data_IF_426103021441
#
_entry.id   IF_426103021441
#
_cell.length_a   1.000
_cell.length_b   1.000
_cell.length_c   1.000
_cell.angle_alpha   90.00
_cell.angle_beta   90.00
_cell.angle_gamma   90.00
#
_symmetry.space_group_name_H-M   'P 1'
#
loop_
_entity.id
_entity.type
_entity.pdbx_description
1 polymer ?
#
# COMPACT_ATOMS: atom_id res chain seq x y z
N UNK A 1 -6.83 -1.13 62.33
CA UNK A 1 -7.57 -0.53 61.19
C UNK A 1 -6.73 -0.85 59.80
N UNK A 2 -7.15 -2.13 59.38
CA UNK A 2 -6.24 -2.01 58.22
C UNK A 2 -6.38 -1.44 56.66
N UNK A 3 -6.14 -0.26 56.17
CA UNK A 3 -6.19 0.49 55.28
C UNK A 3 -6.42 -0.27 54.02
N UNK A 4 -6.92 -0.54 53.23
CA UNK A 4 -6.38 -1.05 51.58
C UNK A 4 -6.76 0.08 50.86
N UNK A 5 -5.25 0.46 50.03
CA UNK A 5 -5.01 1.59 49.14
C UNK A 5 -5.50 0.38 48.00
N UNK A 6 -6.81 0.66 47.36
CA UNK A 6 -7.14 0.48 46.25
C UNK A 6 -6.05 1.00 45.00
N UNK A 7 -6.09 0.93 44.17
CA UNK A 7 -4.70 1.47 43.29
C UNK A 7 -5.74 1.47 41.94
N UNK A 8 -6.28 2.34 41.94
CA UNK A 8 -7.10 2.52 40.48
C UNK A 8 -6.08 2.50 39.08
N UNK A 9 -5.58 1.84 38.83
CA UNK A 9 -4.51 1.45 37.75
C UNK A 9 -5.74 2.20 36.06
N UNK A 10 -5.78 3.44 36.22
CA UNK A 10 -6.05 4.16 35.03
C UNK A 10 -5.10 3.90 33.41
N UNK A 11 -5.92 2.15 32.90
CA UNK A 11 -5.54 2.11 31.96
C UNK A 11 -6.12 3.99 30.83
N UNK A 12 -5.32 4.40 30.36
CA UNK A 12 -5.32 5.35 29.54
C UNK A 12 -5.36 4.72 28.46
N UNK A 13 -6.10 4.51 27.92
CA UNK A 13 -6.76 4.10 26.27
C UNK A 13 -6.26 5.28 25.40
N UNK A 14 -5.50 4.79 24.95
CA UNK A 14 -4.38 6.53 23.92
C UNK A 14 -5.85 6.51 22.90
N UNK A 15 -6.79 7.66 22.84
CA UNK A 15 -7.83 8.16 22.56
C UNK A 15 -7.49 8.58 20.81
N UNK A 16 -6.75 7.75 19.84
CA UNK A 16 -6.76 8.19 18.86
C UNK A 16 -6.80 7.71 17.77
N UNK A 17 -7.14 6.24 17.76
CA UNK A 17 -8.15 5.65 16.61
C UNK A 17 -10.24 5.85 16.96
N UNK A 18 -10.67 6.13 15.81
CA UNK A 18 -12.15 6.43 15.82
C UNK A 18 -12.34 5.09 15.22
N UNK A 19 -12.44 4.05 15.63
CA UNK A 19 -13.46 2.56 14.91
C UNK A 19 -14.95 3.51 14.25
N UNK A 20 -14.73 2.74 13.01
CA UNK A 20 -16.28 3.10 12.36
C UNK A 20 -16.48 1.98 11.86
N UNK A 21 -17.53 1.65 10.99
CA UNK A 21 -18.50 0.18 10.48
C UNK A 21 -18.71 0.68 9.06
N UNK A 22 -17.18 -0.76 8.79
CA UNK A 22 -17.58 -1.01 7.20
C UNK A 22 -18.35 -2.47 6.71
N UNK A 23 -19.34 -2.27 5.76
CA UNK A 23 -19.74 -2.92 5.16
C UNK A 23 -19.16 -3.76 4.46
N UNK A 24 -19.31 -5.25 4.10
CA UNK A 24 -18.36 -6.33 3.16
C UNK A 24 -19.41 -6.74 2.75
N UNK A 25 -19.47 -6.73 0.99
CA UNK A 25 -20.28 -7.48 0.05
C UNK A 25 -19.49 -8.56 -0.76
N UNK A 26 -19.75 -9.42 -1.43
CA UNK A 26 -19.24 -10.33 -2.09
C UNK A 26 -19.63 -9.88 -3.49
N UNK A 27 -18.49 -9.90 -4.16
CA UNK A 27 -18.45 -9.47 -5.70
C UNK A 27 -18.48 -10.93 -6.32
N UNK A 28 -19.39 -11.56 -7.18
CA UNK A 28 -18.95 -12.37 -7.96
C UNK A 28 -18.31 -11.50 -9.30
N UNK A 29 -17.40 -12.93 -9.52
CA UNK A 29 -16.66 -12.96 -10.80
C UNK A 29 -16.53 -14.23 -11.57
N UNK A 30 -15.72 -14.13 -12.50
CA UNK A 30 -15.85 -15.51 -13.49
C UNK A 30 -14.47 -15.91 -12.73
N UNK A 31 -14.29 -17.49 -13.19
CA UNK A 31 -12.80 -18.18 -12.18
C UNK A 31 -12.14 -17.56 -13.22
N UNK A 32 -10.47 -17.42 -12.71
CA UNK A 32 -9.74 -16.60 -13.54
C UNK A 32 -8.52 -17.22 -12.66
N UNK A 33 -7.54 -18.23 -13.22
CA UNK A 33 -6.39 -18.94 -12.74
C UNK A 33 -5.38 -19.14 -13.84
N UNK A 34 -4.33 -18.71 -13.53
CA UNK A 34 -2.69 -18.70 -14.41
C UNK A 34 -1.89 -20.07 -13.66
N UNK A 35 -0.82 -20.44 -14.49
CA UNK A 35 -0.07 -21.25 -13.83
C UNK A 35 0.87 -20.27 -12.58
N UNK A 36 0.91 -19.31 -11.81
CA UNK A 36 1.40 -18.95 -10.85
C UNK A 36 0.52 -18.03 -10.20
N UNK A 37 -0.97 -17.89 -10.10
CA UNK A 37 -1.85 -17.43 -9.39
C UNK A 37 -3.69 -17.49 -10.15
N UNK A 38 -4.56 -17.64 -9.01
CA UNK A 38 -5.98 -18.25 -8.81
C UNK A 38 -6.59 -17.01 -8.09
N UNK A 39 -7.54 -16.77 -8.53
CA UNK A 39 -8.81 -15.61 -8.13
C UNK A 39 -9.16 -16.07 -6.89
N UNK A 40 -9.36 -15.67 -5.83
CA UNK A 40 -10.43 -16.45 -4.65
C UNK A 40 -11.39 -15.65 -4.14
N UNK A 41 -11.15 -14.20 -4.08
CA UNK A 41 -12.38 -13.34 -3.86
C UNK A 41 -12.11 -11.97 -4.04
N UNK A 42 -12.86 -11.65 -4.16
CA UNK A 42 -13.17 -10.26 -4.43
C UNK A 42 -14.16 -9.41 -3.65
N UNK A 43 -14.28 -8.56 -2.72
CA UNK A 43 -15.07 -8.14 -1.82
C UNK A 43 -15.48 -6.63 -1.50
N UNK A 44 -16.12 -6.03 -1.96
CA UNK A 44 -16.71 -4.38 -1.97
C UNK A 44 -16.75 -4.10 -0.35
N UNK A 45 -16.29 -3.72 -0.07
CA UNK A 45 -16.10 -2.45 0.71
C UNK A 45 -16.72 -0.95 1.46
N UNK A 46 -17.89 -0.27 1.92
CA UNK A 46 -18.98 0.57 2.09
C UNK A 46 -18.76 1.12 3.29
N UNK A 47 -18.36 2.44 3.84
CA UNK A 47 -18.90 3.18 4.78
C UNK A 47 -19.77 4.35 4.81
N UNK A 48 -20.90 4.61 5.88
CA UNK A 48 -21.34 6.04 5.82
C UNK A 48 -20.61 7.05 6.50
N UNK A 49 -18.96 6.76 7.10
CA UNK A 49 -18.19 7.44 7.67
C UNK A 49 -17.39 7.94 6.35
N UNK A 50 -17.81 9.56 6.21
CA UNK A 50 -16.74 10.20 4.91
C UNK A 50 -15.15 10.23 4.91
N UNK A 51 -14.88 9.99 6.14
CA UNK A 51 -13.25 9.27 6.09
C UNK A 51 -12.84 8.17 5.66
N UNK A 52 -14.20 6.97 5.32
CA UNK A 52 -13.43 6.05 4.64
C UNK A 52 -13.14 6.41 3.08
N UNK A 53 -12.87 5.81 2.40
CA UNK A 53 -12.41 5.85 0.86
C UNK A 53 -11.24 6.14 0.72
N UNK A 54 -10.77 6.55 -0.52
CA UNK A 54 -9.43 6.89 -1.05
C UNK A 54 -8.47 5.98 -0.81
N UNK A 55 -8.09 4.58 -0.87
CA UNK A 55 -7.28 3.69 0.10
C UNK A 55 -6.52 3.60 -0.79
N UNK A 56 -5.31 3.89 -0.94
CA UNK A 56 -3.68 3.36 -2.21
C UNK A 56 -2.64 2.93 -2.04
N UNK A 57 -2.86 2.18 -0.42
CA UNK A 57 -1.84 1.58 0.14
C UNK A 57 -2.16 0.08 0.40
N UNK A 58 -1.40 -0.77 0.95
CA UNK A 58 -1.88 -1.74 1.08
C UNK A 58 -0.54 -2.60 2.16
N UNK A 59 -0.59 -3.06 3.18
CA UNK A 59 0.22 -3.90 3.93
C UNK A 59 -0.73 -4.93 4.76
N UNK A 60 0.12 -6.41 5.37
CA UNK A 60 -0.40 -6.84 6.55
C UNK A 60 0.66 -7.18 7.27
N UNK A 61 0.52 -7.22 8.75
CA UNK A 61 1.47 -7.27 9.72
C UNK A 61 0.18 -8.10 10.02
N UNK A 62 0.52 -9.37 10.66
CA UNK A 62 -0.18 -10.55 11.53
C UNK A 62 -1.44 -10.38 11.00
N UNK A 63 -2.32 -10.32 11.30
CA UNK A 63 -3.77 -10.69 10.92
C UNK A 63 -4.62 -8.92 10.52
N UNK A 64 -3.52 -8.42 10.45
CA UNK A 64 -3.83 -6.53 10.66
C UNK A 64 -4.07 -6.21 8.85
N UNK A 65 -4.78 -5.73 8.45
CA UNK A 65 -4.68 -4.63 7.44
C UNK A 65 -4.55 -3.90 7.43
N UNK A 66 -3.38 -2.89 7.13
CA UNK A 66 -2.88 -1.23 7.31
C UNK A 66 -3.10 -0.73 5.78
N UNK A 67 -3.53 0.23 6.04
CA UNK A 67 -3.62 1.28 4.49
C UNK A 67 -3.64 2.38 4.79
N UNK A 68 -3.03 2.78 3.82
CA UNK A 68 -3.17 4.78 3.98
C UNK A 68 -4.17 4.98 3.01
N UNK A 69 -4.81 6.77 2.90
CA UNK A 69 -5.27 6.92 1.82
C UNK A 69 -5.22 8.56 2.01
N UNK A 70 -5.69 9.20 0.35
CA UNK A 70 -5.32 10.45 0.19
C UNK A 70 -5.63 11.28 0.96
N UNK A 71 -6.56 11.22 2.02
CA UNK A 71 -7.02 12.71 2.83
C UNK A 71 -5.99 12.64 4.40
N UNK A 72 -5.07 11.59 4.01
CA UNK A 72 -4.15 11.65 5.08
C UNK A 72 -4.33 10.80 6.40
N UNK A 73 -5.17 9.77 6.19
CA UNK A 73 -5.88 8.81 7.21
C UNK A 73 -5.11 7.72 7.33
N UNK A 74 -4.71 6.43 8.29
CA UNK A 74 -4.28 5.72 8.53
C UNK A 74 -5.24 4.74 8.72
N UNK A 75 -5.80 3.42 8.10
CA UNK A 75 -7.15 2.56 7.96
C UNK A 75 -5.94 1.24 8.71
N UNK A 76 -6.79 0.82 9.91
CA UNK A 76 -6.02 -0.53 10.43
C UNK A 76 -7.68 -1.80 10.48
N UNK A 77 -7.60 -2.83 9.60
CA UNK A 77 -8.67 -3.76 9.93
C UNK A 77 -8.56 -4.73 10.01
N UNK A 78 -9.28 -5.70 11.32
CA UNK A 78 -8.67 -7.25 10.90
C UNK A 78 -8.61 -7.81 9.69
N UNK A 79 -8.00 -8.44 9.22
CA UNK A 79 -7.94 -9.71 8.18
C UNK A 79 -9.49 -10.50 8.44
N UNK A 80 -9.53 -10.80 9.11
CA UNK A 80 -10.36 -11.45 8.99
C UNK A 80 -11.97 -11.60 8.88
N UNK A 81 -11.96 -10.47 9.38
CA UNK A 81 -13.62 -9.57 9.41
C UNK A 81 -13.84 -7.98 8.79
N UNK A 82 -12.84 -7.36 8.45
CA UNK A 82 -13.24 -6.19 7.59
C UNK A 82 -14.51 -5.21 8.39
N UNK A 83 -15.37 -6.16 9.38
CA UNK A 83 -16.24 -5.36 9.60
C UNK A 83 -16.28 -4.00 10.07
N UNK A 84 -14.83 -3.73 10.84
CA UNK A 84 -14.41 -2.60 11.78
C UNK A 84 -13.42 -2.10 11.05
N UNK A 85 -13.42 -0.34 10.79
CA UNK A 85 -12.18 0.09 10.61
C UNK A 85 -11.44 0.93 11.50
N UNK A 86 -10.41 1.15 12.48
CA UNK A 86 -9.98 2.16 13.10
C UNK A 86 -9.23 3.23 12.28
N UNK A 87 -10.08 4.34 12.12
CA UNK A 87 -9.02 5.16 11.45
C UNK A 87 -8.18 6.56 12.42
N UNK A 88 -7.50 6.71 11.86
CA UNK A 88 -6.22 7.79 12.74
C UNK A 88 -5.63 8.35 12.01
N UNK A 89 -5.96 9.79 11.91
CA UNK A 89 -5.47 10.66 11.13
C UNK A 89 -3.95 11.07 11.04
N UNK A 90 -3.29 11.08 10.13
CA UNK A 90 -1.71 11.56 10.02
C UNK A 90 -1.32 12.70 10.57
N UNK A 91 -0.64 13.18 11.18
CA UNK A 91 0.18 14.04 11.56
C UNK A 91 1.43 14.64 11.38
N UNK A 92 1.72 16.43 11.26
CA UNK A 92 3.40 16.89 10.96
C UNK A 92 3.71 16.54 12.50
N UNK A 93 4.62 17.41 12.19
CA UNK A 93 5.79 16.98 13.44
C UNK A 93 5.39 18.02 14.76
N UNK A 94 4.41 18.85 14.38
CA UNK A 94 3.82 19.05 15.20
C UNK A 94 2.30 18.77 15.63
N UNK A 95 1.95 17.63 15.66
CA UNK A 95 0.67 17.04 16.11
C UNK A 95 -0.32 17.30 15.61
N UNK A 96 -0.34 18.09 14.21
CA UNK A 96 -1.36 18.75 13.74
C UNK A 96 -1.85 17.80 12.36
N UNK A 97 -3.38 17.68 12.06
CA UNK A 97 -3.67 16.61 11.15
C UNK A 97 -3.07 17.17 9.67
N UNK A 98 -2.43 16.36 8.94
CA UNK A 98 -2.74 16.89 7.37
C UNK A 98 -3.87 17.43 6.86
N UNK A 99 -3.49 18.92 6.24
CA UNK A 99 -4.69 19.44 5.88
C UNK A 99 -5.05 19.66 4.12
N UNK A 100 -3.48 19.84 3.42
CA UNK A 100 -3.91 20.33 2.62
C UNK A 100 -2.95 18.85 1.29
N UNK A 101 -3.57 19.03 1.00
CA UNK A 101 -4.12 18.12 -0.86
C UNK A 101 -1.94 17.68 -0.74
N UNK A 102 -1.35 18.61 -0.84
CA UNK A 102 0.74 18.48 -1.21
C UNK A 102 0.84 18.19 0.36
N UNK A 103 0.38 17.49 1.23
CA UNK A 103 1.08 17.64 2.69
C UNK A 103 0.63 15.74 2.68
N UNK A 104 -0.48 15.54 2.37
CA UNK A 104 -1.56 14.25 2.95
C UNK A 104 -1.72 13.20 1.93
N UNK A 105 -1.19 13.58 0.65
CA UNK A 105 -1.16 12.59 -0.39
C UNK A 105 -0.38 11.09 -0.36
N UNK A 106 -0.97 10.23 0.22
CA UNK A 106 -0.24 9.17 0.69
C UNK A 106 -0.05 8.01 -0.51
N UNK A 107 0.51 7.41 -1.30
CA UNK A 107 0.44 7.15 -1.92
C UNK A 107 1.13 4.99 -1.81
N UNK A 108 2.12 4.75 -0.84
CA UNK A 108 2.73 3.65 -0.53
C UNK A 108 2.87 3.21 0.96
N UNK A 109 3.06 2.08 1.45
CA UNK A 109 3.13 2.35 2.59
C UNK A 109 4.36 1.31 2.83
N UNK A 110 5.22 0.52 3.89
CA UNK A 110 6.16 -0.39 4.25
C UNK A 110 6.46 -0.63 5.97
N UNK A 111 6.70 -1.46 6.51
CA UNK A 111 7.65 -1.22 7.68
C UNK A 111 9.24 -1.23 7.56
N UNK A 112 9.56 -0.36 8.44
CA UNK A 112 11.21 -0.75 8.61
C UNK A 112 11.62 -2.07 9.46
N UNK A 113 12.71 -2.19 9.76
CA UNK A 113 13.54 -2.88 10.57
C UNK A 113 13.21 -2.69 11.75
N UNK A 114 12.96 -1.91 13.03
CA UNK A 114 12.24 -1.02 13.92
C UNK A 114 10.61 -1.32 14.06
N UNK A 115 10.14 -1.55 12.88
CA UNK A 115 8.48 -2.09 12.92
C UNK A 115 7.52 -0.74 12.78
N UNK A 116 8.36 0.90 12.44
CA UNK A 116 8.04 2.08 12.06
C UNK A 116 7.11 2.02 10.58
N UNK A 117 5.90 2.31 10.34
CA UNK A 117 5.61 2.51 9.27
C UNK A 117 6.23 3.61 8.53
N UNK A 118 6.53 3.22 7.35
CA UNK A 118 7.20 4.61 6.12
C UNK A 118 6.49 4.60 5.24
N UNK A 119 5.90 5.98 5.20
CA UNK A 119 4.97 6.62 3.92
C UNK A 119 5.49 7.28 3.28
N UNK A 120 4.85 6.99 2.05
CA UNK A 120 5.69 7.80 0.90
C UNK A 120 4.48 8.64 0.34
N UNK A 121 4.48 9.75 -0.32
CA UNK A 121 4.06 11.08 -0.43
C UNK A 121 4.38 12.01 -1.39
N UNK A 122 3.17 11.73 -2.25
CA UNK A 122 2.72 12.57 -3.80
C UNK A 122 3.22 14.40 -3.75
N UNK A 123 3.69 14.58 -4.57
CA UNK A 123 3.65 16.45 -4.92
C UNK A 123 4.72 16.77 -3.89
N UNK A 124 4.66 16.73 -2.69
CA UNK A 124 6.29 17.00 -1.73
C UNK A 124 6.57 15.30 -1.78
N UNK A 125 7.58 15.36 -2.67
CA UNK A 125 8.00 13.81 -2.32
C UNK A 125 8.79 13.56 -1.05
N UNK A 126 8.29 12.63 -0.65
CA UNK A 126 9.31 12.46 0.50
C UNK A 126 8.61 11.05 1.23
N UNK A 127 9.50 10.57 1.99
CA UNK A 127 9.24 9.27 2.94
C UNK A 127 9.00 9.46 4.26
N UNK A 128 8.05 9.47 4.95
CA UNK A 128 8.22 9.72 6.35
C UNK A 128 7.80 8.48 7.50
N UNK A 129 8.36 8.50 8.41
CA UNK A 129 8.59 7.47 9.57
C UNK A 129 7.22 7.57 10.11
N UNK A 130 6.34 6.97 10.48
CA UNK A 130 5.23 7.20 11.32
C UNK A 130 4.70 5.86 12.35
N UNK A 131 4.44 6.18 13.72
CA UNK A 131 3.93 5.24 14.76
C UNK A 131 2.39 4.32 14.16
N UNK A 132 2.05 3.66 14.59
CA UNK A 132 0.73 3.21 14.46
C UNK A 132 -0.43 4.06 14.72
N UNK A 133 0.30 5.11 15.56
CA UNK A 133 -0.80 6.78 16.35
C UNK A 133 -1.06 7.72 15.14
N UNK A 134 -0.54 7.25 13.94
CA UNK A 134 -0.13 8.47 13.45
C UNK A 134 0.69 9.74 13.41
N UNK A 135 1.92 10.02 14.21
CA UNK A 135 2.75 10.39 14.37
C UNK A 135 3.94 10.51 13.88
N UNK A 136 4.63 11.27 13.35
CA UNK A 136 5.80 11.26 12.99
C UNK A 136 7.06 10.96 13.86
N UNK A 137 7.85 9.77 13.77
CA UNK A 137 8.86 8.99 15.13
C UNK A 137 10.08 9.16 14.20
N UNK A 138 10.76 10.02 14.11
CA UNK A 138 12.01 9.86 13.75
C UNK A 138 12.03 10.85 12.39
N UNK A 139 13.43 11.46 11.64
CA UNK A 139 13.36 12.10 10.68
C UNK A 139 12.85 11.25 9.37
N UNK A 140 12.78 12.29 8.26
CA UNK A 140 12.69 12.04 6.81
C UNK A 140 13.27 10.76 6.11
N UNK A 141 13.22 10.07 5.28
CA UNK A 141 14.07 8.82 4.86
C UNK A 141 15.13 9.99 3.60
N UNK A 142 16.20 10.36 3.68
CA UNK A 142 17.08 10.54 2.42
C UNK A 142 16.74 10.18 1.36
N UNK A 143 16.21 10.59 0.92
CA UNK A 143 15.60 10.45 -1.03
C UNK A 143 16.56 10.90 -1.84
N UNK A 144 16.99 9.82 -3.03
CA UNK A 144 17.56 10.07 -4.07
C UNK A 144 17.94 11.68 -5.17
N UNK A 145 18.59 12.72 -5.39
CA UNK A 145 18.19 13.62 -5.88
C UNK A 145 17.59 14.11 -7.19
N UNK A 146 17.45 12.44 -7.84
CA UNK A 146 16.85 12.22 -9.02
C UNK A 146 14.94 12.36 -8.78
N UNK A 147 14.49 12.25 -7.69
CA UNK A 147 13.23 12.12 -7.15
C UNK A 147 12.60 13.76 -6.73
N UNK A 148 13.54 14.62 -7.01
CA UNK A 148 13.25 16.09 -7.02
C UNK A 148 12.78 16.25 -8.18
N UNK A 149 13.27 15.90 -9.28
CA UNK A 149 12.94 15.77 -10.81
C UNK A 149 11.68 15.64 -11.25
N UNK A 150 11.08 14.30 -10.31
CA UNK A 150 9.75 13.37 -10.76
C UNK A 150 8.52 14.42 -10.79
N UNK A 151 7.72 14.11 -11.69
CA UNK A 151 6.12 14.92 -11.99
C UNK A 151 5.45 14.90 -10.73
N UNK A 152 5.46 15.82 -10.43
CA UNK A 152 3.93 16.34 -8.89
C UNK A 152 3.44 15.34 -8.88
N UNK A 153 2.30 14.92 -10.06
CA UNK A 153 1.54 13.34 -10.17
C UNK A 153 2.55 12.53 -10.60
N UNK A 154 2.83 11.71 -10.08
CA UNK A 154 3.98 10.57 -10.82
C UNK A 154 5.18 10.01 -10.18
N UNK A 155 4.97 10.25 -8.70
CA UNK A 155 6.16 10.38 -7.86
C UNK A 155 6.58 8.97 -7.24
N UNK A 156 6.53 8.75 -5.90
CA UNK A 156 6.59 7.72 -5.43
C UNK A 156 5.35 6.87 -5.08
N UNK A 157 5.76 6.06 -6.13
CA UNK A 157 4.13 5.26 -6.40
C UNK A 157 4.23 3.86 -5.53
N UNK A 158 5.28 3.54 -5.00
CA UNK A 158 5.18 1.90 -4.63
C UNK A 158 7.08 2.40 -3.72
N UNK A 159 6.87 1.73 -2.68
CA UNK A 159 7.85 1.84 -1.62
C UNK A 159 7.69 0.13 -0.96
N UNK A 160 8.82 -0.18 -0.85
CA UNK A 160 9.11 -1.82 -0.54
C UNK A 160 10.41 -2.01 0.48
N UNK A 161 10.38 -2.83 1.72
CA UNK A 161 11.41 -3.07 2.34
C UNK A 161 11.83 -4.36 2.29
N UNK A 162 12.83 -3.95 1.98
CA UNK A 162 14.16 -5.76 2.06
C UNK A 162 14.36 -6.59 3.00
N UNK A 163 14.46 -7.28 3.06
CA UNK A 163 14.85 -8.45 4.63
C UNK A 163 15.85 -8.01 4.88
N UNK A 164 17.05 -7.33 4.41
CA UNK A 164 18.02 -6.47 4.78
C UNK A 164 17.90 -5.21 5.78
N UNK A 165 16.40 -4.86 5.51
CA UNK A 165 16.29 -3.28 6.01
C UNK A 165 16.33 -2.44 4.97
N UNK A 166 17.02 -2.67 3.41
CA UNK A 166 17.07 -1.57 2.88
C UNK A 166 15.74 -1.18 2.01
N UNK A 167 15.60 -0.17 1.46
CA UNK A 167 14.24 0.36 1.08
C UNK A 167 14.22 0.00 -0.43
N UNK A 168 13.45 -0.40 -1.27
CA UNK A 168 13.30 0.21 -2.71
C UNK A 168 12.36 0.90 -3.17
N UNK A 169 12.42 1.48 -4.03
CA UNK A 169 10.94 2.55 -4.27
C UNK A 169 11.05 2.90 -5.92
N UNK A 170 9.91 2.29 -6.69
CA UNK A 170 9.08 2.58 -8.03
C UNK A 170 8.57 3.85 -8.14
N UNK A 171 9.19 4.45 -8.92
CA UNK A 171 8.44 6.13 -9.26
C UNK A 171 7.53 5.43 -10.72
N UNK A 172 6.00 6.42 -10.51
CA UNK A 172 5.39 6.01 -11.74
C UNK A 172 5.65 6.53 -13.31
N UNK A 173 6.94 7.51 -13.44
CA UNK A 173 7.39 7.93 -14.28
C UNK A 173 5.97 8.88 -14.98
N UNK A 174 6.45 9.88 -15.96
CA UNK A 174 6.04 10.28 -17.41
C UNK A 174 5.09 9.14 -18.05
N UNK A 175 3.97 9.72 -18.74
CA UNK A 175 3.24 8.73 -19.65
C UNK A 175 3.73 7.92 -20.67
N UNK A 176 5.16 8.84 -21.09
CA UNK A 176 5.60 8.47 -22.40
C UNK A 176 7.25 7.59 -22.08
N UNK A 177 7.47 7.83 -20.49
CA UNK A 177 8.54 7.27 -20.58
C UNK A 177 8.54 5.47 -21.08
N UNK A 178 9.57 5.72 -22.08
CA UNK A 178 10.22 3.53 -21.97
C UNK A 178 10.65 3.29 -20.90
N UNK A 179 10.88 3.74 -19.90
CA UNK A 179 11.66 3.11 -18.82
C UNK A 179 11.09 3.62 -17.27
N UNK A 180 10.80 2.86 -16.50
CA UNK A 180 10.36 3.11 -14.83
C UNK A 180 11.46 3.06 -13.95
N UNK A 181 11.53 4.75 -13.56
CA UNK A 181 12.88 4.46 -12.22
C UNK A 181 12.56 3.78 -11.19
N UNK A 182 14.04 2.86 -10.96
CA UNK A 182 13.60 1.93 -9.69
C UNK A 182 14.83 2.41 -8.71
N UNK A 183 14.77 2.58 -7.24
CA UNK A 183 15.80 3.10 -6.65
C UNK A 183 16.20 1.97 -5.64
N UNK A 184 17.30 1.79 -5.29
CA UNK A 184 17.36 0.43 -4.54
C UNK A 184 18.70 1.17 -3.32
N UNK A 185 17.89 1.75 -1.96
CA UNK A 185 18.57 2.02 -1.25
C UNK A 185 19.93 1.23 -0.23
N UNK A 186 20.85 1.76 -0.26
CA UNK A 186 22.28 1.32 -0.19
C UNK A 186 22.57 0.92 1.36
N UNK A 187 23.38 -0.08 1.83
CA UNK A 187 23.79 -0.89 2.88
C UNK A 187 24.05 0.77 4.05
N UNK A 188 24.85 1.94 3.57
CA UNK A 188 24.82 2.60 4.29
C UNK A 188 23.82 3.66 4.49
N UNK A 189 22.78 3.57 4.00
CA UNK A 189 21.21 3.71 4.84
C UNK A 189 21.80 5.66 4.24
N UNK A 190 22.53 5.62 2.96
CA UNK A 190 22.41 6.92 2.82
C UNK A 190 22.40 7.82 1.00
N UNK A 191 23.43 6.53 0.17
CA UNK A 191 23.44 6.38 -0.57
C UNK A 191 21.58 5.26 -1.98
N UNK A 192 21.80 5.36 -3.15
CA UNK A 192 20.77 5.06 -3.63
C UNK A 192 21.29 4.66 -5.26
N UNK A 193 21.01 3.62 -5.73
CA UNK A 193 21.47 2.80 -6.72
C UNK A 193 19.96 3.28 -7.63
N UNK A 194 20.39 3.43 -8.81
CA UNK A 194 19.30 3.58 -9.39
C UNK A 194 19.25 2.35 -11.00
N UNK A 195 18.19 2.41 -11.13
CA UNK A 195 17.90 1.05 -11.79
C UNK A 195 16.77 1.38 -12.77
N UNK A 196 16.64 0.69 -13.79
CA UNK A 196 15.24 1.13 -14.68
C UNK A 196 14.74 -0.11 -14.99
N UNK A 197 13.37 -0.17 -14.67
CA UNK A 197 12.16 -1.16 -15.38
C UNK A 197 12.04 -0.91 -16.72
N UNK A 198 12.32 -1.37 -17.97
CA UNK A 198 11.46 -1.35 -19.27
C UNK A 198 10.04 -1.26 -19.04
N UNK A 199 9.46 -0.29 -19.38
CA UNK A 199 7.73 -0.17 -19.61
C UNK A 199 7.32 -1.23 -20.56
N UNK A 200 6.37 -2.22 -20.21
CA UNK A 200 5.76 -2.88 -21.00
C UNK A 200 3.94 -2.47 -21.01
N UNK A 201 3.51 -1.90 -22.98
CA UNK A 201 2.46 -1.14 -23.22
C UNK A 201 2.08 -0.28 -22.07
N UNK A 202 1.23 0.08 -22.03
CA UNK A 202 0.98 1.69 -21.18
C UNK A 202 0.63 1.73 -19.71
N UNK A 203 1.04 0.10 -19.11
CA UNK A 203 0.79 0.08 -17.87
C UNK A 203 1.78 0.83 -16.91
N UNK A 204 1.35 1.49 -15.70
CA UNK A 204 1.99 2.12 -14.85
C UNK A 204 2.06 1.39 -13.40
N UNK A 205 3.40 0.83 -12.59
CA UNK A 205 3.32 1.15 -11.24
C UNK A 205 2.22 1.63 -10.30
N UNK A 206 1.91 1.01 -9.25
CA UNK A 206 0.76 1.13 -8.67
C UNK A 206 0.75 0.77 -7.35
N UNK A 207 1.77 -0.16 -7.15
CA UNK A 207 1.90 -0.98 -5.78
C UNK A 207 2.85 -2.36 -5.64
N UNK A 208 3.95 -2.22 -4.97
CA UNK A 208 4.91 -2.89 -4.33
C UNK A 208 4.62 -4.00 -3.42
N UNK A 209 5.15 -5.29 -3.45
CA UNK A 209 5.36 -5.94 -1.89
C UNK A 209 5.88 -6.84 -1.93
N UNK A 210 6.40 -7.17 -0.39
CA UNK A 210 7.92 -8.26 -0.90
C UNK A 210 7.14 -10.10 -0.08
N UNK A 211 7.47 -10.80 -1.23
CA UNK A 211 6.99 -12.09 -1.11
C UNK A 211 7.42 -12.47 0.61
N UNK A 212 6.77 -13.25 1.62
CA UNK A 212 7.25 -13.67 2.76
C UNK A 212 8.61 -14.69 2.75
N UNK A 213 9.70 -14.46 3.58
CA UNK A 213 10.85 -14.96 3.48
C UNK A 213 11.90 -15.12 2.34
N UNK A 214 11.65 -13.94 1.42
CA UNK A 214 12.62 -13.68 -0.44
C UNK A 214 12.52 -12.46 -0.61
N UNK A 215 13.46 -12.06 -0.95
CA UNK A 215 13.49 -10.12 -1.65
C UNK A 215 12.76 -10.91 -2.94
N UNK A 216 12.17 -11.40 -3.05
CA UNK A 216 11.21 -11.41 -4.50
C UNK A 216 9.89 -9.99 -4.49
N UNK A 217 10.42 -9.48 -5.03
CA UNK A 217 8.83 -8.46 -5.07
C UNK A 217 7.50 -8.88 -5.82
N UNK A 218 6.32 -8.04 -5.94
CA UNK A 218 6.08 -8.67 -6.70
C UNK A 218 5.20 -7.20 -7.27
N UNK A 219 5.28 -5.91 -8.45
CA UNK A 219 4.96 -5.36 -8.70
C UNK A 219 3.40 -5.30 -9.30
N UNK A 220 2.63 -4.47 -9.05
CA UNK A 220 1.42 -4.11 -9.39
C UNK A 220 1.52 -2.80 -10.67
N UNK A 221 0.75 -3.34 -11.85
CA UNK A 221 0.76 -2.19 -12.61
C UNK A 221 -0.86 -1.95 -13.19
N UNK A 222 -1.29 -0.78 -13.64
CA UNK A 222 -2.31 -0.46 -13.72
C UNK A 222 -2.40 0.08 -15.43
N UNK A 223 -3.44 -0.11 -15.68
CA UNK A 223 -3.71 0.32 -17.11
C UNK A 223 -5.23 1.17 -16.96
N UNK A 224 -5.59 1.75 -17.38
CA UNK A 224 -6.79 2.63 -17.88
C UNK A 224 -6.82 3.28 -19.45
N UNK A 225 -8.19 2.80 -19.90
CA UNK A 225 -8.17 3.27 -21.47
C UNK A 225 -10.59 3.42 -21.00
N UNK A 226 -10.58 4.44 -21.66
CA UNK A 226 -12.29 4.50 -21.47
C UNK A 226 -13.25 3.54 -22.49
N UNK A 227 -12.86 3.05 -22.79
CA UNK A 227 -13.08 2.16 -23.82
C UNK A 227 -13.04 0.35 -23.62
N UNK A 228 -11.99 0.56 -23.13
CA UNK A 228 -11.43 -0.95 -22.77
C UNK A 228 -11.30 -0.62 -21.11
N UNK A 229 -11.69 -0.26 -20.05
CA UNK A 229 -12.45 -0.11 -18.63
C UNK A 229 -10.21 -0.52 -18.38
N UNK A 230 -10.28 -0.98 -16.67
CA UNK A 230 -9.25 -0.97 -15.82
C UNK A 230 -8.91 -2.22 -15.98
N UNK A 231 -7.29 -2.67 -16.28
CA UNK A 231 -6.65 -3.67 -16.67
C UNK A 231 -4.89 -3.56 -15.73
N UNK A 232 -4.78 -5.20 -14.91
CA UNK A 232 -4.32 -5.07 -13.83
C UNK A 232 -3.15 -6.18 -14.38
N UNK A 233 -1.66 -5.69 -13.99
CA UNK A 233 -0.76 -7.03 -14.65
C UNK A 233 0.24 -7.06 -12.87
N UNK A 234 0.37 -8.28 -12.67
CA UNK A 234 1.49 -8.60 -11.58
C UNK A 234 2.18 -9.30 -12.49
N UNK A 235 3.61 -8.75 -11.97
CA UNK A 235 5.00 -9.45 -11.95
C UNK A 235 5.82 -9.35 -11.04
N UNK A 236 6.54 -10.79 -11.25
CA UNK A 236 7.89 -10.21 -10.69
C UNK A 236 8.84 -9.50 -10.94
N UNK A 237 9.80 -9.08 -9.75
CA UNK A 237 10.73 -8.16 -9.68
C UNK A 237 11.65 -8.79 -8.63
N UNK A 238 12.67 -8.69 -9.05
CA UNK A 238 14.58 -9.36 -8.39
C UNK A 238 14.30 -7.50 -7.44
N UNK A 239 14.58 -7.73 -6.39
CA UNK A 239 14.80 -6.66 -5.06
C UNK A 239 16.01 -5.84 -4.96
N UNK A 240 17.03 -7.01 -5.49
CA UNK A 240 18.29 -6.65 -5.65
C UNK A 240 18.91 -5.97 -6.91
N UNK A 241 18.57 -7.07 -8.19
CA UNK A 241 18.56 -6.40 -9.21
C UNK A 241 17.98 -5.55 -9.94
N UNK A 242 16.58 -4.82 -9.27
CA UNK A 242 15.62 -4.03 -10.26
C UNK A 242 15.10 -4.81 -11.23
N UNK A 243 15.34 -6.29 -11.99
CA UNK A 243 15.47 -7.05 -12.74
C UNK A 243 13.25 -7.88 -12.95
N UNK A 244 12.84 -7.22 -13.60
CA UNK A 244 11.73 -7.82 -13.89
C UNK A 244 11.50 -9.28 -14.47
N UNK A 245 10.67 -9.88 -13.56
CA UNK A 245 10.58 -11.75 -14.10
C UNK A 245 9.45 -11.70 -14.62
N UNK A 246 8.81 -12.97 -14.40
CA UNK A 246 7.65 -13.90 -14.97
C UNK A 246 6.45 -12.49 -14.70
N UNK A 247 5.50 -12.67 -15.84
CA UNK A 247 4.22 -11.92 -15.53
C UNK A 247 3.08 -12.62 -14.93
N UNK A 248 3.17 -12.69 -13.52
CA UNK A 248 1.84 -13.60 -13.06
C UNK A 248 0.58 -13.55 -12.88
N UNK A 249 0.24 -12.52 -13.73
CA UNK A 249 -1.45 -12.36 -14.02
C UNK A 249 -1.64 -10.96 -14.72
N UNK A 250 -2.30 -11.31 -16.14
CA UNK A 250 -2.77 -10.12 -16.56
C UNK A 250 -4.11 -10.41 -16.28
N UNK A 251 -5.18 -9.17 -15.77
CA UNK A 251 -6.89 -9.20 -15.29
C UNK A 251 -6.85 -8.03 -16.42
N UNK A 252 -8.35 -8.33 -16.81
CA UNK A 252 -8.97 -7.24 -17.67
C UNK A 252 -10.54 -7.66 -17.72
N UNK A 253 -11.44 -7.07 -17.91
CA UNK A 253 -13.07 -7.68 -18.08
C UNK A 253 -13.02 -9.38 -18.72
N UNK A 254 -13.85 -9.56 -18.00
CA UNK A 254 -15.04 -9.27 -17.60
C UNK A 254 -14.76 -9.41 -15.85
N UNK A 255 -13.28 -9.36 -15.43
CA UNK A 255 -13.10 -9.87 -14.11
C UNK A 255 -13.80 -8.03 -13.70
N UNK A 256 -13.87 -8.05 -12.45
CA UNK A 256 -14.71 -6.76 -11.57
C UNK A 256 -13.37 -6.13 -11.10
N UNK A 257 -12.97 -4.93 -11.61
CA UNK A 257 -12.09 -4.13 -11.51
C UNK A 257 -12.18 -2.46 -11.22
N UNK A 258 -11.19 -2.56 -10.73
CA UNK A 258 -11.31 -0.83 -10.13
C UNK A 258 -9.53 -0.31 -10.16
N UNK A 259 -9.70 0.73 -9.69
CA UNK A 259 -8.38 1.62 -9.11
C UNK A 259 -7.50 1.01 -8.31
N UNK A 260 -7.12 0.04 -8.54
CA UNK A 260 -6.08 -1.18 -7.45
C UNK A 260 -4.82 -0.52 -7.56
N UNK A 261 -4.39 0.22 -6.26
CA UNK A 261 -2.81 1.17 -6.15
C UNK A 261 -2.54 0.20 -5.21
N UNK A 262 -3.28 -0.55 -4.26
CA UNK A 262 -2.70 -1.27 -2.76
C UNK A 262 -2.14 -2.47 -3.23
N UNK A 263 -1.45 -3.72 -2.59
CA UNK A 263 -0.87 -4.43 -2.79
C UNK A 263 -0.08 -5.24 -1.52
N UNK A 264 -0.36 -6.40 -1.01
CA UNK A 264 0.42 -7.13 0.20
C UNK A 264 0.70 -8.47 0.21
N UNK A 265 1.68 -8.82 0.21
CA UNK A 265 1.83 -10.41 0.38
C UNK A 265 1.83 -11.04 1.87
N UNK A 266 0.99 -11.77 2.13
CA UNK A 266 1.21 -13.04 3.18
C UNK A 266 1.25 -14.06 2.55
N UNK A 267 1.57 -15.06 3.82
CA UNK A 267 1.33 -16.24 4.45
C UNK A 267 0.24 -16.76 4.99
N UNK A 268 -0.41 -17.54 4.63
CA UNK A 268 -1.72 -18.48 5.38
C UNK A 268 -0.73 -19.47 6.65
N UNK A 269 -1.50 -19.67 7.63
CA UNK A 269 -0.87 -21.20 8.75
C UNK A 269 -0.88 -22.21 8.02
N UNK A 270 -1.39 -22.26 6.61
CA UNK A 270 -0.99 -23.71 6.10
C UNK A 270 0.59 -23.33 4.69
N UNK A 271 0.98 -22.32 5.13
CA UNK A 271 1.86 -22.05 4.49
C UNK A 271 2.22 -21.65 2.83
N UNK A 272 0.84 -21.60 2.66
CA UNK A 272 0.13 -20.86 1.01
C UNK A 272 0.60 -19.26 1.06
N UNK A 273 0.98 -18.84 -0.02
CA UNK A 273 1.17 -17.51 0.00
C UNK A 273 -0.01 -17.01 -1.00
N UNK A 274 -0.55 -15.61 -0.22
CA UNK A 274 -1.19 -14.96 -0.62
C UNK A 274 -0.84 -13.40 -1.29
N UNK A 275 -1.58 -12.97 -2.03
CA UNK A 275 -1.72 -11.43 -2.34
C UNK A 275 -3.01 -10.93 -2.48
N UNK A 276 -3.05 -9.92 -1.71
CA UNK A 276 -3.91 -8.87 -1.11
C UNK A 276 -4.14 -7.38 -2.32
N UNK A 277 -5.14 -7.28 -3.15
CA UNK A 277 -4.86 -6.38 -3.44
C UNK A 277 -6.06 -5.13 -3.22
N UNK A 278 -6.17 -3.65 -3.11
CA UNK A 278 -6.83 -2.63 -2.46
C UNK A 278 -7.65 -1.91 -3.37
N UNK A 279 -8.46 -1.31 -3.86
CA UNK A 279 -8.58 -0.10 -4.83
C UNK A 279 -9.11 1.23 -4.40
N UNK A 280 -8.23 2.05 -4.49
CA UNK A 280 -8.97 3.81 -4.57
C UNK A 280 -10.33 4.33 -5.03
N UNK A 281 -11.13 4.31 -4.43
CA UNK A 281 -12.47 4.99 -4.95
C UNK A 281 -12.23 6.23 -5.18
N UNK A 282 -11.40 6.94 -5.23
CA UNK A 282 -11.44 8.36 -5.18
C UNK A 282 -12.31 9.37 -4.79
N UNK A 283 -12.69 8.36 -3.95
CA UNK A 283 -14.06 9.28 -2.92
C UNK A 283 -15.44 9.53 -4.27
N UNK A 284 -15.56 8.46 -5.07
CA UNK A 284 -16.42 8.86 -6.81
C UNK A 284 -17.02 7.87 -6.25
N UNK A 285 -18.47 8.37 -6.55
CA UNK A 285 -19.57 6.98 -6.81
C UNK A 285 -19.89 6.59 -8.33
N UNK A 286 -18.81 6.66 -8.79
CA UNK A 286 -18.39 5.61 -10.09
C UNK A 286 -17.42 4.61 -9.60
N UNK A 287 -16.74 5.00 -8.55
CA UNK A 287 -15.75 3.98 -8.19
C UNK A 287 -15.87 3.08 -6.90
N UNK A 288 -15.55 1.92 -6.68
CA UNK A 288 -15.43 1.06 -5.50
C UNK A 288 -14.17 0.48 -4.45
N UNK A 289 -14.52 0.82 -3.73
CA UNK A 289 -13.36 0.26 -2.63
C UNK A 289 -13.17 -1.16 -2.68
N UNK A 290 -12.75 -2.00 -3.70
CA UNK A 290 -12.95 -3.37 -3.80
C UNK A 290 -11.22 -4.09 -3.20
N UNK A 291 -11.54 -5.12 -2.37
CA UNK A 291 -10.51 -6.06 -1.94
C UNK A 291 -10.41 -7.10 -2.56
N UNK A 292 -9.19 -7.77 -3.44
CA UNK A 292 -9.11 -8.82 -4.16
C UNK A 292 -8.03 -9.65 -3.59
N UNK A 293 -8.41 -10.81 -3.35
CA UNK A 293 -7.29 -11.66 -2.68
C UNK A 293 -6.99 -12.67 -4.32
N UNK A 294 -5.44 -13.53 -4.19
CA UNK A 294 -4.99 -14.32 -5.16
C UNK A 294 -4.37 -14.92 -4.12
N UNK A 295 -4.50 -16.22 -4.82
CA UNK A 295 -3.86 -17.58 -4.38
C UNK A 295 -2.57 -17.52 -5.34
N UNK A 296 -0.95 -17.33 -5.05
CA UNK A 296 -0.02 -17.62 -4.99
C UNK A 296 0.32 -19.28 -5.30
N UNK A 297 0.41 -19.91 -6.62
CA UNK A 297 0.58 -20.81 -7.02
C UNK A 297 2.73 -21.63 -7.22
#
# INVERSE_FOLDING_TARGET
MKFWLILFLFMSRAVWAEPIKVWKEDVAFAPFKTEHVELLSIVELTSFDKRFGGLSSLMIKDDEIISTGDHGHLFRFSRQDMGQCDVVALRDLKGKRLKKKKQRDSESLTLDETGRLLISFERNHRILPYSGEGKIVGDPIPLPSAVEGLPNNGGLEAIETLSDGRLVIVGEGRKRDEEISLWIEGHDKKSWEKKTITRIDEFRPTGLTRLPGRDRLVLLERYYAPITGVRLRLSYLDGITGKRGDILAKLGPPTPLDNFEGIAAYQEDNGQVRLMLISDDNFSILQRTLVMTLGLR
#
